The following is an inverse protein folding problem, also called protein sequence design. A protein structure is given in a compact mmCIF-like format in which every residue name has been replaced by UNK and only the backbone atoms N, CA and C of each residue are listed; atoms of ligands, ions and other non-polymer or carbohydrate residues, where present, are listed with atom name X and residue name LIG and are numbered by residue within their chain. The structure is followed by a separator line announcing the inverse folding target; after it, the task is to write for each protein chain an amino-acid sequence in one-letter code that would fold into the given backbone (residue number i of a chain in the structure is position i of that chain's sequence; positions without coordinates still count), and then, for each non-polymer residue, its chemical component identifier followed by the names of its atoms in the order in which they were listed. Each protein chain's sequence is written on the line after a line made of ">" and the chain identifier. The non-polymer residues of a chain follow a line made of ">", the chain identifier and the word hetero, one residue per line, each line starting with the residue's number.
data_IF_040057181976
#
_entry.id   IF_040057181976
#
_cell.length_a   1.000
_cell.length_b   1.000
_cell.length_c   1.000
_cell.angle_alpha   90.00
_cell.angle_beta   90.00
_cell.angle_gamma   90.00
#
_symmetry.space_group_name_H-M   'P 1'
#
loop_
_entity.id
_entity.type
_entity.pdbx_description
1 polymer ?
#
# COMPACT_ATOMS: atom_id res chain seq x y z
N UNK A 1 -11.50 39.65 43.18
CA UNK A 1 -10.57 38.35 43.51
C UNK A 1 -11.02 37.33 43.44
N UNK A 2 -11.43 36.43 42.99
CA UNK A 2 -11.70 34.86 42.76
C UNK A 2 -10.70 34.25 42.01
N UNK A 3 -9.65 33.51 43.16
CA UNK A 3 -8.81 32.45 42.35
C UNK A 3 -9.79 31.01 42.15
N UNK A 4 -9.82 31.13 40.26
CA UNK A 4 -10.10 29.43 39.95
C UNK A 4 -9.05 28.79 39.47
N UNK A 5 -8.74 27.95 40.76
CA UNK A 5 -7.43 26.63 40.55
C UNK A 5 -8.52 25.75 39.46
N UNK A 6 -8.18 25.55 38.02
CA UNK A 6 -8.79 24.82 37.54
C UNK A 6 -8.01 23.15 37.35
N UNK A 7 -8.26 22.86 38.20
CA UNK A 7 -6.86 21.49 38.32
C UNK A 7 -7.30 20.38 37.37
N UNK A 8 -6.59 20.24 36.22
CA UNK A 8 -5.89 18.90 36.23
C UNK A 8 -7.24 18.19 35.13
N UNK A 9 -7.02 18.57 33.85
CA UNK A 9 -7.64 17.18 32.78
C UNK A 9 -6.16 16.52 32.38
N UNK A 10 -5.37 15.95 32.58
CA UNK A 10 -4.30 14.89 32.03
C UNK A 10 -5.52 14.00 31.39
N UNK A 11 -5.67 14.63 29.45
CA UNK A 11 -6.18 13.50 28.66
C UNK A 11 -4.83 13.01 28.46
N UNK A 12 -4.22 11.87 29.46
CA UNK A 12 -3.30 10.86 29.17
C UNK A 12 -4.43 9.96 27.91
N UNK A 13 -3.39 10.15 26.86
CA UNK A 13 -3.80 9.31 25.44
C UNK A 13 -3.40 7.88 25.69
N UNK A 14 -3.70 7.36 26.12
CA UNK A 14 -3.52 5.69 26.67
C UNK A 14 -4.30 4.75 25.37
N UNK A 15 -3.82 4.95 24.28
CA UNK A 15 -3.84 4.51 23.55
C UNK A 15 -3.20 3.43 21.99
N UNK A 16 -2.35 3.46 22.26
CA UNK A 16 -1.34 2.33 21.87
C UNK A 16 -2.18 1.38 21.27
N UNK A 17 -3.52 1.20 20.67
CA UNK A 17 -3.91 -0.04 20.10
C UNK A 17 -3.93 -0.08 18.53
N UNK A 18 -3.15 0.91 17.81
CA UNK A 18 -3.68 1.10 16.45
C UNK A 18 -2.62 0.53 15.64
N UNK A 19 -1.19 0.33 15.48
CA UNK A 19 -0.12 -0.19 15.34
C UNK A 19 -0.46 -1.71 15.20
N UNK A 20 -0.80 -2.65 15.79
CA UNK A 20 -0.75 -4.31 15.99
C UNK A 20 -2.15 -3.97 15.14
N UNK A 21 -3.01 -3.99 14.75
CA UNK A 21 -4.35 -4.13 13.95
C UNK A 21 -4.08 -3.53 12.35
N UNK A 22 -3.44 -2.49 12.53
CA UNK A 22 -3.07 -2.56 11.19
C UNK A 22 -1.57 -3.49 10.09
N UNK A 23 -1.28 -3.97 11.17
CA UNK A 23 0.15 -4.56 10.76
C UNK A 23 -0.72 -6.07 10.69
N UNK A 24 -1.39 -6.86 11.50
CA UNK A 24 -2.11 -7.28 10.81
C UNK A 24 -3.12 -7.72 9.35
N UNK A 25 -3.81 -6.21 9.22
CA UNK A 25 -4.34 -6.08 8.09
C UNK A 25 -3.69 -5.84 6.43
N UNK A 26 -2.25 -5.38 6.94
CA UNK A 26 -1.04 -5.49 6.10
C UNK A 26 -1.02 -6.61 5.57
N UNK A 27 -0.37 -7.76 6.92
CA UNK A 27 0.03 -9.39 6.53
C UNK A 27 -0.76 -9.88 5.57
N UNK A 28 -1.98 -10.11 6.15
CA UNK A 28 -3.80 -10.63 5.35
C UNK A 28 -3.83 -10.03 4.20
N UNK A 29 -3.79 -9.00 3.67
CA UNK A 29 -4.03 -8.48 2.54
C UNK A 29 -2.76 -8.93 1.71
N UNK A 30 -1.32 -8.55 2.00
CA UNK A 30 -0.33 -9.36 1.53
C UNK A 30 0.21 -10.81 1.13
N UNK A 31 -0.43 -11.58 2.16
CA UNK A 31 -0.85 -13.19 1.78
C UNK A 31 -1.91 -13.70 0.55
N UNK A 32 -3.23 -12.96 0.90
CA UNK A 32 -3.93 -12.49 -0.36
C UNK A 32 -3.30 -12.60 -1.82
N UNK A 33 -2.68 -11.38 -1.65
CA UNK A 33 -2.26 -10.87 -2.94
C UNK A 33 -1.14 -11.91 -3.16
N UNK A 34 -0.23 -12.50 -2.49
CA UNK A 34 0.95 -13.13 -3.23
C UNK A 34 0.51 -14.81 -3.68
N UNK A 35 -0.77 -15.22 -2.86
CA UNK A 35 -1.24 -16.42 -2.74
C UNK A 35 -1.03 -16.71 -4.40
N UNK A 36 -0.36 -18.17 -4.83
CA UNK A 36 -0.16 -19.09 -5.57
C UNK A 36 -1.15 -19.38 -6.70
N UNK A 37 -1.94 -19.13 -6.96
CA UNK A 37 -2.84 -19.54 -8.00
C UNK A 37 -2.24 -20.43 -8.58
N UNK A 38 -2.02 -21.47 -9.22
CA UNK A 38 -1.52 -22.63 -9.79
C UNK A 38 -1.68 -23.06 -10.62
N UNK A 39 -2.62 -22.36 -12.03
CA UNK A 39 -2.69 -22.67 -12.85
C UNK A 39 -3.37 -21.73 -13.81
N UNK A 40 -2.37 -21.11 -14.87
CA UNK A 40 -2.56 -21.09 -16.39
C UNK A 40 -3.43 -20.30 -16.66
N UNK A 41 -4.60 -19.38 -15.50
CA UNK A 41 -4.94 -17.94 -15.87
C UNK A 41 -4.18 -16.94 -15.58
N UNK A 42 -2.63 -17.09 -15.75
CA UNK A 42 -1.70 -15.81 -15.18
C UNK A 42 -1.88 -14.77 -15.74
N UNK A 43 -2.28 -14.12 -16.94
CA UNK A 43 -2.25 -12.35 -16.87
C UNK A 43 -3.67 -12.01 -16.37
N UNK A 44 -4.79 -12.79 -16.90
CA UNK A 44 -6.07 -11.99 -16.17
C UNK A 44 -5.69 -12.11 -14.58
N UNK A 45 -5.35 -13.05 -14.28
CA UNK A 45 -5.66 -13.24 -12.36
C UNK A 45 -4.27 -11.99 -12.15
N UNK A 46 -2.75 -11.92 -12.82
CA UNK A 46 -2.24 -11.00 -12.25
C UNK A 46 -2.77 -9.49 -12.59
N UNK A 47 -2.96 -9.27 -13.76
CA UNK A 47 -3.96 -8.17 -13.88
C UNK A 47 -4.91 -7.39 -13.07
N UNK A 48 -5.66 -8.56 -12.46
CA UNK A 48 -6.63 -7.88 -11.33
C UNK A 48 -5.65 -7.79 -10.03
N UNK A 49 -5.01 -8.74 -9.78
CA UNK A 49 -4.38 -8.32 -8.73
C UNK A 49 -3.61 -7.33 -8.60
N UNK A 50 -3.25 -6.85 -10.00
CA UNK A 50 -2.31 -5.11 -9.52
C UNK A 50 -3.38 -4.32 -9.23
N UNK A 51 -4.76 -4.51 -10.17
CA UNK A 51 -5.02 -3.52 -9.79
C UNK A 51 -6.16 -3.25 -8.43
N UNK A 52 -6.43 -4.74 -8.00
CA UNK A 52 -6.76 -4.67 -6.57
C UNK A 52 -5.59 -4.15 -5.49
N UNK A 53 -4.28 -4.37 -5.68
CA UNK A 53 -2.95 -3.74 -5.30
C UNK A 53 -3.16 -2.14 -4.98
N UNK A 54 -3.41 -1.71 -6.37
CA UNK A 54 -3.23 -0.56 -6.77
C UNK A 54 -4.09 0.52 -5.98
N UNK A 55 -5.49 -0.04 -6.17
CA UNK A 55 -6.90 0.34 -5.71
C UNK A 55 -6.67 0.73 -3.50
N UNK A 56 -6.59 -0.53 -3.35
CA UNK A 56 -5.93 -0.36 -2.20
C UNK A 56 -4.61 0.50 -1.62
N UNK A 57 -3.39 0.73 -1.96
CA UNK A 57 -2.51 1.99 -1.94
C UNK A 57 -3.49 3.29 -2.37
N UNK A 58 -4.00 3.31 -3.37
CA UNK A 58 -5.01 4.57 -3.70
C UNK A 58 -5.78 4.61 -2.54
N UNK A 59 -6.33 3.79 -2.05
CA UNK A 59 -7.17 4.50 -0.76
C UNK A 59 -6.48 5.23 0.61
N UNK A 60 -5.16 4.05 1.30
CA UNK A 60 -4.49 4.45 1.42
C UNK A 60 -4.01 6.01 1.51
N UNK A 61 -3.39 6.69 0.28
CA UNK A 61 -3.03 7.47 -0.93
C UNK A 61 -4.03 8.45 -0.14
N UNK A 62 -5.16 8.49 -0.39
CA UNK A 62 -6.44 9.40 -0.11
C UNK A 62 -6.51 9.99 1.39
N UNK A 63 -6.23 9.25 2.15
CA UNK A 63 -6.63 9.17 3.78
C UNK A 63 -5.10 9.74 4.08
N UNK A 64 -4.08 10.02 3.73
CA UNK A 64 -2.80 10.39 4.03
C UNK A 64 -2.58 11.83 3.93
N UNK A 65 -2.79 13.00 4.29
CA UNK A 65 -2.65 14.06 4.01
C UNK A 65 -1.61 14.32 3.68
N UNK A 66 -0.13 13.79 4.14
CA UNK A 66 1.18 14.39 3.62
C UNK A 66 2.43 13.32 3.67
N UNK A 67 2.62 13.01 2.69
CA UNK A 67 3.70 12.01 2.18
C UNK A 67 5.39 12.66 2.54
N UNK A 68 5.65 11.45 3.46
CA UNK A 68 7.56 12.04 3.33
C UNK A 68 7.86 12.06 1.61
N UNK A 69 9.39 11.82 2.03
CA UNK A 69 10.16 11.43 0.60
C UNK A 69 9.85 10.57 0.10
N UNK A 70 10.33 9.46 0.72
CA UNK A 70 10.23 8.19 0.30
C UNK A 70 8.97 7.49 -0.10
N UNK A 71 7.77 7.79 0.73
CA UNK A 71 6.19 7.87 0.12
C UNK A 71 5.92 8.54 -1.14
N UNK A 72 6.66 9.60 -1.31
CA UNK A 72 6.40 10.48 -2.54
C UNK A 72 7.54 9.43 -3.62
N UNK A 73 8.55 8.88 -3.57
CA UNK A 73 8.98 8.47 -4.60
C UNK A 73 8.39 6.71 -4.91
N UNK A 74 7.71 5.98 -3.89
CA UNK A 74 7.16 4.61 -4.32
C UNK A 74 6.09 5.09 -4.63
N UNK A 75 5.14 6.43 -4.43
CA UNK A 75 3.94 6.53 -4.84
C UNK A 75 4.03 6.65 -6.26
N UNK A 76 5.42 7.53 -6.67
CA UNK A 76 5.03 8.32 -8.24
C UNK A 76 5.52 7.02 -9.04
N UNK A 77 6.31 6.02 -8.87
CA UNK A 77 7.01 5.02 -9.10
C UNK A 77 5.78 3.68 -9.73
N UNK A 78 4.99 3.53 -8.14
CA UNK A 78 4.00 2.86 -8.24
C UNK A 78 2.61 2.93 -9.54
N UNK A 79 2.18 4.74 -9.02
CA UNK A 79 1.52 5.22 -10.48
C UNK A 79 2.02 5.34 -11.73
N UNK A 80 3.11 5.92 -12.31
CA UNK A 80 3.49 5.77 -13.25
C UNK A 80 3.85 3.99 -13.92
N UNK A 81 3.58 2.74 -13.07
CA UNK A 81 3.46 1.16 -13.67
C UNK A 81 1.85 0.73 -13.75
N UNK A 82 1.34 1.46 -12.94
CA UNK A 82 0.01 1.36 -12.74
C UNK A 82 -0.67 2.01 -14.46
N UNK A 83 -0.17 3.24 -14.42
CA UNK A 83 -0.63 3.32 -15.82
C UNK A 83 -0.14 3.10 -17.09
N UNK A 84 1.01 2.30 -17.14
CA UNK A 84 1.59 1.38 -18.24
C UNK A 84 0.78 0.34 -18.23
N UNK A 85 0.22 -0.27 -17.22
CA UNK A 85 -0.45 -1.16 -16.94
C UNK A 85 -1.86 -1.36 -17.65
N UNK A 86 -2.58 0.06 -17.33
CA UNK A 86 -3.86 0.25 -17.42
C UNK A 86 -3.65 0.84 -19.15
N UNK A 87 -2.92 1.13 -19.74
CA UNK A 87 -2.65 1.36 -21.42
C UNK A 87 -2.42 0.33 -21.98
N UNK A 88 -2.03 -0.90 -21.18
CA UNK A 88 -1.68 -2.00 -22.07
C UNK A 88 -1.85 -3.47 -20.71
N UNK A 89 -3.28 -3.81 -20.51
CA UNK A 89 -3.42 -4.90 -19.69
C UNK A 89 -2.74 -5.98 -20.04
N UNK A 90 -2.56 -6.24 -21.46
CA UNK A 90 -1.89 -7.55 -21.77
C UNK A 90 -0.02 -7.70 -21.12
N UNK A 91 0.13 -6.71 -21.07
CA UNK A 91 1.71 -6.29 -20.32
C UNK A 91 1.82 -6.70 -18.88
N UNK A 92 0.80 -6.95 -18.23
CA UNK A 92 0.56 -7.90 -16.87
C UNK A 92 1.39 -8.74 -16.39
N UNK A 93 1.83 -9.66 -17.30
CA UNK A 93 2.54 -10.75 -17.31
C UNK A 93 3.92 -10.25 -18.11
N UNK A 94 4.62 -9.10 -18.62
CA UNK A 94 5.91 -9.25 -19.23
C UNK A 94 6.70 -8.26 -18.25
N UNK A 95 7.65 -8.79 -18.56
CA UNK A 95 8.87 -8.35 -17.66
C UNK A 95 9.58 -6.96 -17.80
N UNK A 96 9.34 -6.02 -17.18
CA UNK A 96 9.92 -4.80 -17.10
C UNK A 96 11.64 -4.76 -18.03
N UNK A 97 12.48 -5.55 -17.51
CA UNK A 97 13.62 -5.40 -17.86
C UNK A 97 14.01 -6.87 -17.85
N UNK A 98 15.11 -7.41 -19.00
CA UNK A 98 16.15 -8.29 -18.74
C UNK A 98 16.64 -8.62 -17.31
N UNK A 99 16.99 -7.47 -16.79
CA UNK A 99 17.57 -7.01 -15.12
C UNK A 99 16.31 -7.41 -14.38
N UNK A 100 15.54 -6.99 -14.30
CA UNK A 100 14.27 -7.20 -13.16
C UNK A 100 13.55 -8.77 -13.44
N UNK A 101 13.63 -9.62 -11.94
CA UNK A 101 12.97 -10.79 -12.08
C UNK A 101 11.18 -10.56 -11.75
N UNK A 102 10.75 -9.75 -12.28
CA UNK A 102 9.14 -9.45 -11.53
C UNK A 102 8.73 -8.79 -12.67
N UNK A 103 7.37 -9.14 -13.09
CA UNK A 103 6.30 -9.10 -14.20
C UNK A 103 5.71 -7.11 -13.69
N UNK A 104 5.23 -7.01 -14.64
CA UNK A 104 5.06 -5.50 -14.34
C UNK A 104 3.42 -5.60 -13.60
N UNK A 105 3.09 -6.30 -13.20
CA UNK A 105 1.95 -6.49 -11.94
C UNK A 105 2.23 -7.09 -10.69
N UNK A 106 3.67 -7.67 -10.53
CA UNK A 106 4.43 -7.59 -9.61
C UNK A 106 5.06 -7.13 -9.04
N UNK A 107 5.41 -5.91 -9.65
CA UNK A 107 5.94 -4.63 -9.20
C UNK A 107 5.03 -3.63 -8.71
N UNK A 108 3.68 -3.60 -9.42
CA UNK A 108 2.65 -2.91 -9.05
C UNK A 108 2.26 -3.67 -7.43
N UNK A 109 1.90 -4.52 -7.30
CA UNK A 109 1.79 -5.54 -6.24
C UNK A 109 2.81 -5.30 -5.06
N UNK A 110 3.99 -5.22 -5.61
CA UNK A 110 5.35 -4.90 -4.62
C UNK A 110 4.91 -3.47 -3.92
N UNK A 111 5.24 -2.26 -4.84
CA UNK A 111 4.96 -1.10 -4.57
C UNK A 111 3.65 -0.43 -3.69
N UNK A 112 2.57 -1.35 -4.13
CA UNK A 112 1.40 -0.45 -3.50
C UNK A 112 1.27 -1.28 -1.50
N UNK A 113 2.37 -2.62 -1.68
CA UNK A 113 2.33 -3.27 -0.07
C UNK A 113 3.36 -2.18 0.36
N UNK A 114 4.64 -1.54 -0.38
CA UNK A 114 5.67 -0.73 0.41
C UNK A 114 5.00 0.31 0.80
N UNK A 115 4.34 0.84 -0.13
CA UNK A 115 3.41 2.45 0.11
C UNK A 115 2.51 2.05 1.31
N UNK A 116 1.97 1.34 1.46
CA UNK A 116 0.75 0.74 2.53
C UNK A 116 1.99 1.10 3.38
N UNK A 117 2.82 -0.23 3.38
CA UNK A 117 3.43 -0.53 5.28
C UNK A 117 4.19 0.78 5.10
N UNK A 118 4.72 1.82 4.60
CA UNK A 118 5.58 2.96 4.71
C UNK A 118 4.72 4.09 5.51
N UNK A 119 3.32 4.00 4.95
CA UNK A 119 2.27 4.65 5.37
C UNK A 119 1.84 4.33 6.98
N UNK A 120 1.50 3.14 6.88
CA UNK A 120 1.53 2.33 8.30
C UNK A 120 2.66 2.72 9.33
N UNK A 121 3.25 2.77 8.89
CA UNK A 121 4.47 2.46 10.24
C UNK A 121 4.93 4.41 9.95
N UNK A 122 4.12 5.36 9.24
CA UNK A 122 4.49 6.76 9.61
C UNK A 122 3.56 7.65 10.17
N UNK A 123 2.07 6.78 10.71
CA UNK A 123 1.21 7.41 11.11
C UNK A 123 1.63 6.75 12.91
#
# INVERSE_FOLDING_TARGET
>A
MYKVILAMSLVALSGCETVESVQQDVSEFSNNLFASSGNKEDTVSAFEKAQEAYSEASKVRKQTTSLNAQQRSVWAELESDYQKLVANPDSAADKESIFSDGTLAENIMTHSLEFIELTAKAD
#
